data_IF_118611771178
#
_entry.id   IF_118611771178
#
_cell.length_a   1.000
_cell.length_b   1.000
_cell.length_c   1.000
_cell.angle_alpha   90.00
_cell.angle_beta   90.00
_cell.angle_gamma   90.00
#
_symmetry.space_group_name_H-M   'P 1'
#
loop_
_entity.id
_entity.type
_entity.pdbx_description
1 polymer ?
#
# COMPACT_ATOMS: atom_id res chain seq x y z
N UNK A 1 -21.19 -20.47 25.28
CA UNK A 1 -21.06 -19.26 24.16
C UNK A 1 -21.57 -19.90 22.86
N UNK A 2 -23.03 -19.24 22.10
CA UNK A 2 -23.29 -19.42 21.31
C UNK A 2 -22.83 -19.61 19.87
N UNK A 3 -22.23 -20.45 19.12
CA UNK A 3 -21.51 -21.28 18.25
C UNK A 3 -20.77 -19.90 17.10
N UNK A 4 -20.37 -19.63 16.72
CA UNK A 4 -19.77 -19.01 15.60
C UNK A 4 -20.32 -17.70 14.73
N UNK A 5 -21.24 -17.08 15.58
CA UNK A 5 -21.45 -15.71 15.30
C UNK A 5 -21.34 -14.72 15.25
N UNK A 6 -20.87 -13.79 14.51
CA UNK A 6 -20.06 -12.28 15.02
C UNK A 6 -20.93 -11.63 16.00
N UNK A 7 -19.98 -10.83 16.62
CA UNK A 7 -20.86 -9.98 18.01
C UNK A 7 -21.71 -8.83 17.24
N UNK A 8 -21.37 -8.49 16.29
CA UNK A 8 -21.62 -7.35 15.27
C UNK A 8 -21.96 -7.76 13.97
N UNK A 9 -23.21 -7.41 13.27
CA UNK A 9 -22.88 -6.99 11.98
C UNK A 9 -22.61 -6.11 11.52
N UNK A 10 -21.72 -5.38 11.22
CA UNK A 10 -21.08 -3.80 10.72
C UNK A 10 -21.94 -4.23 9.50
N UNK A 11 -22.43 -2.92 8.25
CA UNK A 11 -22.10 -2.20 7.23
C UNK A 11 -20.55 -2.77 6.98
N UNK A 12 -21.08 -3.18 4.94
CA UNK A 12 -19.45 -3.62 4.88
C UNK A 12 -19.57 -3.28 3.30
N UNK A 13 -18.88 -2.02 2.15
CA UNK A 13 -19.05 -1.94 1.58
C UNK A 13 -19.07 -2.37 0.38
N UNK A 14 -20.06 -2.65 -0.92
CA UNK A 14 -21.08 -3.56 -1.29
C UNK A 14 -21.13 -4.80 -1.33
N UNK A 15 -21.50 -5.20 0.22
CA UNK A 15 -22.14 -6.15 0.60
C UNK A 15 -23.00 -6.01 1.10
N UNK A 16 -24.27 -6.96 1.50
CA UNK A 16 -24.99 -6.91 2.86
C UNK A 16 -24.85 -8.40 3.29
N UNK A 17 -25.41 -8.28 4.53
CA UNK A 17 -25.24 -9.72 5.32
C UNK A 17 -26.85 -10.52 5.08
N UNK A 18 -26.52 -11.84 4.54
CA UNK A 18 -27.59 -12.62 4.87
C UNK A 18 -27.08 -12.95 6.63
N UNK A 19 -28.06 -12.86 7.22
CA UNK A 19 -27.63 -13.30 8.72
C UNK A 19 -27.81 -14.86 9.04
N UNK A 20 -29.25 -15.52 8.43
CA UNK A 20 -29.61 -16.47 8.32
C UNK A 20 -28.49 -17.39 7.81
N UNK A 21 -27.77 -16.96 7.05
CA UNK A 21 -26.65 -18.64 6.31
C UNK A 21 -25.23 -17.66 6.74
N UNK A 22 -25.01 -16.84 7.21
CA UNK A 22 -24.12 -16.18 7.89
C UNK A 22 -22.82 -15.51 6.65
N UNK A 23 -23.54 -15.03 5.80
CA UNK A 23 -23.38 -14.82 4.66
C UNK A 23 -23.20 -13.58 3.96
N UNK A 24 -21.64 -12.79 3.63
CA UNK A 24 -21.92 -11.58 2.96
C UNK A 24 -22.14 -11.51 1.60
N UNK A 25 -22.80 -11.51 1.11
CA UNK A 25 -23.42 -10.92 -0.38
C UNK A 25 -23.27 -9.96 -1.02
N UNK A 26 -22.54 -9.56 -2.33
CA UNK A 26 -22.58 -8.55 -3.21
C UNK A 26 -23.73 -7.70 -3.38
N UNK A 27 -23.69 -5.84 -2.87
CA UNK A 27 -25.09 -5.68 -3.02
C UNK A 27 -24.81 -4.61 -4.63
N UNK A 28 -25.91 -3.57 -4.33
CA UNK A 28 -25.44 -2.47 -5.67
C UNK A 28 -24.07 -1.55 -5.76
N UNK A 29 -23.09 -1.27 -4.58
CA UNK A 29 -22.33 -0.86 -4.45
C UNK A 29 -21.09 -1.69 -5.11
N UNK A 30 -20.94 -3.15 -4.95
CA UNK A 30 -19.99 -4.20 -5.29
C UNK A 30 -19.06 -4.00 -6.49
N UNK A 31 -19.95 -3.18 -7.84
CA UNK A 31 -18.94 -3.13 -8.95
C UNK A 31 -17.93 -1.63 -8.67
N UNK A 32 -18.62 -0.71 -7.63
CA UNK A 32 -17.61 0.51 -7.17
C UNK A 32 -16.31 0.02 -6.20
N UNK A 33 -16.72 -1.42 -5.50
CA UNK A 33 -15.74 -1.96 -4.71
C UNK A 33 -14.61 -2.40 -5.58
N UNK A 34 -15.11 -3.45 -6.81
CA UNK A 34 -14.04 -4.12 -7.87
C UNK A 34 -13.29 -3.05 -8.37
N UNK A 35 -14.06 -2.04 -8.73
CA UNK A 35 -13.25 -0.55 -9.31
C UNK A 35 -12.42 -0.18 -8.75
N UNK A 36 -12.07 0.23 -7.06
CA UNK A 36 -11.53 0.99 -6.72
C UNK A 36 -10.05 -0.84 -6.21
N UNK A 37 -10.53 -1.81 -6.02
CA UNK A 37 -9.33 -2.15 -6.45
C UNK A 37 -8.45 -2.72 -7.33
N UNK A 38 -9.32 -2.88 -8.14
CA UNK A 38 -8.82 -2.68 -9.85
C UNK A 38 -8.16 -1.58 -10.08
N UNK A 39 -8.59 0.18 -9.83
CA UNK A 39 -7.41 1.29 -9.71
C UNK A 39 -5.90 0.62 -8.72
N UNK A 40 -6.10 0.21 -7.90
CA UNK A 40 -5.02 0.11 -7.14
C UNK A 40 -4.00 -0.43 -7.20
N UNK A 41 -4.90 -2.46 -7.85
CA UNK A 41 -4.08 -2.70 -8.71
C UNK A 41 -3.27 -2.41 -9.71
N UNK A 42 -3.77 -1.69 -10.30
CA UNK A 42 -3.17 -1.01 -11.42
C UNK A 42 -1.58 -0.19 -11.42
N UNK A 43 -2.25 0.42 -9.86
CA UNK A 43 -0.50 1.25 -9.39
C UNK A 43 -0.87 2.33 -9.08
N UNK A 44 -2.06 2.56 -8.97
CA UNK A 44 -2.66 4.10 -8.30
C UNK A 44 -2.66 3.80 -7.16
N UNK A 45 -2.56 5.49 -6.55
CA UNK A 45 -2.00 5.87 -5.29
C UNK A 45 -3.39 6.33 -4.59
N UNK A 46 -3.63 6.48 -3.77
CA UNK A 46 -5.10 6.80 -3.18
C UNK A 46 -5.48 8.24 -3.61
N UNK A 47 -4.67 9.50 -3.40
CA UNK A 47 -5.27 10.45 -4.06
C UNK A 47 -5.55 10.26 -5.57
N UNK A 48 -5.05 9.62 -6.30
CA UNK A 48 -5.02 9.32 -7.94
C UNK A 48 -6.59 8.16 -7.57
N UNK A 49 -7.01 7.39 -7.09
CA UNK A 49 -8.22 6.53 -6.45
C UNK A 49 -9.20 7.45 -6.43
N UNK A 50 -9.03 8.71 -5.08
CA UNK A 50 -9.92 9.39 -5.14
C UNK A 50 -10.49 10.67 -6.09
N UNK A 51 -9.62 11.08 -7.24
CA UNK A 51 -9.63 11.70 -8.43
C UNK A 51 -10.05 10.91 -9.04
N UNK A 52 -10.12 9.36 -9.44
CA UNK A 52 -10.68 9.22 -10.51
C UNK A 52 -12.26 8.62 -9.90
N UNK A 53 -12.31 8.03 -9.05
CA UNK A 53 -13.95 7.98 -7.95
C UNK A 53 -14.69 9.42 -8.51
N UNK A 54 -14.31 10.49 -7.83
CA UNK A 54 -14.79 11.82 -8.34
C UNK A 54 -15.23 12.06 -9.71
N UNK A 55 -14.53 11.91 -10.21
CA UNK A 55 -14.40 12.26 -12.14
C UNK A 55 -15.58 11.14 -12.70
N UNK A 56 -15.82 9.89 -12.21
CA UNK A 56 -16.86 8.51 -12.38
C UNK A 56 -18.37 9.45 -11.40
N UNK A 57 -18.04 10.31 -10.61
CA UNK A 57 -19.31 10.61 -10.50
C UNK A 57 -19.83 9.87 -9.17
N UNK A 58 -18.66 8.77 -8.38
CA UNK A 58 -19.04 7.77 -7.84
C UNK A 58 -19.38 8.61 -6.32
N UNK A 59 -20.54 8.22 -5.42
CA UNK A 59 -20.55 8.82 -4.55
C UNK A 59 -19.92 8.07 -3.47
N UNK A 60 -19.90 8.44 -2.49
CA UNK A 60 -19.41 7.71 -1.57
C UNK A 60 -20.27 6.55 -0.06
N UNK A 61 -19.82 5.91 0.41
CA UNK A 61 -21.02 4.90 1.18
C UNK A 61 -21.82 6.10 2.17
N UNK A 62 -21.76 7.80 2.51
CA UNK A 62 -22.64 7.60 3.00
C UNK A 62 -23.22 9.09 2.52
N UNK A 63 -23.16 8.41 0.84
CA UNK A 63 -23.66 9.92 0.03
C UNK A 63 -22.86 10.91 -0.59
N UNK A 64 -21.94 11.34 0.14
CA UNK A 64 -20.97 12.17 -0.31
C UNK A 64 -20.30 12.30 -2.25
N UNK A 65 -20.23 13.28 -2.66
CA UNK A 65 -19.51 13.58 -3.88
C UNK A 65 -17.71 13.57 -3.79
N UNK A 66 -17.57 13.91 -2.14
CA UNK A 66 -15.95 13.52 -2.03
C UNK A 66 -15.74 12.12 -1.28
N UNK A 67 -14.69 11.06 -1.44
CA UNK A 67 -14.46 10.13 -0.61
C UNK A 67 -13.31 11.11 0.08
N UNK A 68 -13.61 9.77 1.39
CA UNK A 68 -11.93 10.61 2.27
C UNK A 68 -11.20 9.40 2.06
N UNK A 69 -9.76 9.66 2.45
CA UNK A 69 -8.61 8.76 2.22
C UNK A 69 -8.41 7.99 3.42
N UNK A 70 -9.40 8.09 4.31
CA UNK A 70 -9.83 7.09 5.77
C UNK A 70 -10.24 5.91 4.82
N UNK A 71 -11.76 6.32 4.49
CA UNK A 71 -12.21 5.31 3.60
C UNK A 71 -12.14 4.19 3.46
N UNK A 72 -11.16 4.94 1.50
CA UNK A 72 -10.53 4.39 1.08
C UNK A 72 -9.50 3.51 1.66
N UNK A 73 -8.78 3.81 2.53
CA UNK A 73 -7.21 3.10 3.41
C UNK A 73 -8.56 1.99 4.18
N UNK A 74 -9.65 2.48 4.94
CA UNK A 74 -10.52 1.44 5.75
C UNK A 74 -10.92 0.10 4.59
N UNK A 75 -11.09 0.21 3.10
CA UNK A 75 -11.37 -0.76 2.27
C UNK A 75 -10.23 -1.54 2.00
N UNK A 76 -9.01 -1.00 1.82
CA UNK A 76 -8.05 -1.60 0.99
C UNK A 76 -7.26 -2.79 2.53
N UNK A 77 -7.20 -2.06 3.74
CA UNK A 77 -7.01 -2.96 4.58
C UNK A 77 -7.87 -4.19 5.37
N UNK A 78 -9.18 -3.76 4.70
CA UNK A 78 -9.75 -4.66 5.59
C UNK A 78 -9.88 -6.03 4.70
N UNK A 79 -9.39 -7.23 5.63
CA UNK A 79 -9.11 -8.70 5.15
C UNK A 79 -10.31 -9.09 3.99
N UNK A 80 -11.78 -9.11 5.08
CA UNK A 80 -12.75 -9.93 3.92
C UNK A 80 -12.87 -9.79 3.07
N UNK A 81 -12.40 -7.96 2.06
CA UNK A 81 -12.36 -8.57 0.58
C UNK A 81 -11.73 -9.26 0.23
N UNK A 82 -11.04 -9.90 0.94
CA UNK A 82 -9.40 -10.80 0.54
C UNK A 82 -10.46 -12.20 0.78
N UNK A 83 -11.54 -12.49 1.08
CA UNK A 83 -12.20 -13.15 1.64
C UNK A 83 -12.17 -14.24 2.89
N UNK A 84 -10.90 -12.63 3.67
CA UNK A 84 -11.35 -13.85 5.40
C UNK A 84 -11.58 -12.74 6.18
N UNK A 85 -12.58 -13.39 7.02
CA UNK A 85 -13.09 -12.40 8.32
C UNK A 85 -12.92 -12.59 9.67
N UNK A 86 -12.58 -11.89 10.18
CA UNK A 86 -11.53 -11.77 11.39
C UNK A 86 -12.53 -11.28 12.64
N UNK A 87 -12.62 -11.61 13.65
CA UNK A 87 -13.40 -11.01 14.92
C UNK A 87 -12.29 -10.41 16.17
N UNK A 88 -13.00 -10.17 16.89
CA UNK A 88 -11.99 -9.82 18.53
C UNK A 88 -11.17 -8.55 17.78
N UNK A 89 -11.19 -7.62 17.20
CA UNK A 89 -9.66 -6.90 16.61
C UNK A 89 -9.53 -6.13 17.52
N UNK A 90 -9.89 -5.99 19.05
CA UNK A 90 -9.66 -5.16 19.93
C UNK A 90 -9.55 -6.05 21.23
N UNK A 91 -8.64 -5.81 22.10
CA UNK A 91 -8.36 -6.18 23.59
C UNK A 91 -8.61 -5.15 24.65
N UNK A 92 -8.98 -5.78 26.06
CA UNK A 92 -8.69 -4.92 26.43
C UNK A 92 -7.54 -4.79 27.44
N UNK A 93 -6.84 -3.26 28.07
CA UNK A 93 -5.70 -3.37 28.20
C UNK A 93 -5.71 -2.07 29.22
N UNK A 94 -4.31 -2.47 29.84
CA UNK A 94 -4.12 -1.26 30.97
C UNK A 94 -3.79 0.09 29.79
N UNK A 95 -4.52 1.62 30.57
CA UNK A 95 -4.17 2.20 30.56
C UNK A 95 -2.48 2.89 30.38
N UNK A 96 -2.03 2.81 29.08
CA UNK A 96 -0.33 3.42 28.88
C UNK A 96 -0.25 4.88 29.16
N UNK A 97 -1.05 5.44 29.37
CA UNK A 97 -0.94 6.84 29.69
C UNK A 97 -1.56 6.74 31.21
N UNK A 98 -0.92 8.02 31.87
CA UNK A 98 -1.59 8.06 33.67
C UNK A 98 -2.86 8.95 33.05
N UNK A 99 -4.00 8.33 33.60
CA UNK A 99 -5.25 9.56 33.43
C UNK A 99 -5.28 10.40 34.45
N UNK A 100 -5.53 11.70 33.52
CA UNK A 100 -5.84 13.27 33.97
C UNK A 100 -6.29 13.08 35.65
N UNK A 101 -5.93 13.57 36.58
CA UNK A 101 -6.57 13.69 38.17
C UNK A 101 -7.49 13.63 38.10
N UNK A 102 -9.27 14.41 37.06
CA UNK A 102 -10.38 14.02 37.13
C UNK A 102 -10.70 13.17 36.46
N UNK A 103 -10.18 11.69 36.05
CA UNK A 103 -11.02 10.77 35.34
C UNK A 103 -10.19 9.66 35.74
N UNK A 104 -10.99 8.47 36.67
CA UNK A 104 -10.32 7.06 36.73
C UNK A 104 -10.94 6.56 35.47
N UNK A 105 -9.97 6.14 34.69
CA UNK A 105 -9.67 5.60 33.39
C UNK A 105 -9.60 3.59 34.17
N UNK A 106 -10.29 3.40 34.05
CA UNK A 106 -9.54 1.93 34.73
C UNK A 106 -9.18 0.90 33.46
N UNK A 107 -9.32 0.97 32.09
CA UNK A 107 -8.71 0.47 31.23
C UNK A 107 -9.16 0.79 29.74
N UNK A 108 -8.07 0.69 29.15
CA UNK A 108 -8.42 1.26 27.53
C UNK A 108 -8.37 0.25 26.82
N UNK A 109 -8.13 0.21 25.34
CA UNK A 109 -8.35 -0.90 24.64
C UNK A 109 -7.01 -0.61 23.39
N UNK A 110 -6.49 -1.53 22.92
CA UNK A 110 -5.96 -1.71 22.17
C UNK A 110 -6.25 -2.35 21.08
N UNK A 111 -5.81 -2.05 19.84
CA UNK A 111 -6.08 -2.52 18.33
C UNK A 111 -5.32 -3.79 18.71
N UNK A 112 -5.62 -5.21 18.25
CA UNK A 112 -4.72 -6.26 17.75
C UNK A 112 -4.51 -6.42 16.31
N UNK A 113 -3.41 -7.05 15.97
CA UNK A 113 -2.76 -7.12 14.74
C UNK A 113 -3.64 -8.29 14.02
N UNK A 114 -3.41 -7.95 12.93
CA UNK A 114 -4.24 -9.31 11.93
C UNK A 114 -3.92 -10.62 12.45
N UNK A 115 -2.64 -10.94 12.52
CA UNK A 115 -2.18 -12.51 12.85
C UNK A 115 -2.81 -12.66 14.63
N UNK A 116 -3.09 -11.99 15.38
CA UNK A 116 -3.62 -12.12 16.68
C UNK A 116 -5.15 -11.96 16.44
N UNK A 117 -5.32 -11.68 15.67
CA UNK A 117 -7.14 -11.26 15.67
C UNK A 117 -7.88 -12.97 15.43
N UNK A 118 -8.72 -13.20 15.63
CA UNK A 118 -9.73 -14.34 15.99
C UNK A 118 -9.97 -14.66 14.13
N UNK A 119 -9.70 -15.36 13.73
CA UNK A 119 -10.23 -15.94 12.17
C UNK A 119 -11.76 -16.73 12.43
N UNK A 120 -12.62 -16.20 11.29
CA UNK A 120 -14.01 -17.00 11.57
C UNK A 120 -14.03 -17.35 10.25
N UNK A 121 -13.74 -18.89 9.99
CA UNK A 121 -14.01 -19.19 8.56
C UNK A 121 -15.59 -19.54 8.61
N UNK A 122 -16.44 -19.45 9.20
CA UNK A 122 -17.62 -19.75 9.66
C UNK A 122 -18.82 -18.63 8.95
N UNK A 123 -18.12 -17.38 8.55
CA UNK A 123 -18.51 -16.61 7.52
C UNK A 123 -18.15 -16.77 6.17
N UNK A 124 -19.33 -16.99 5.19
CA UNK A 124 -18.76 -16.97 3.88
C UNK A 124 -19.01 -15.64 3.67
N UNK A 125 -17.67 -15.15 2.53
CA UNK A 125 -17.69 -14.31 1.59
C UNK A 125 -18.15 -14.27 0.16
N UNK A 126 -19.29 -14.50 -0.38
CA UNK A 126 -19.44 -14.44 -1.56
C UNK A 126 -18.46 -13.07 -2.49
N UNK A 127 -17.94 -14.13 -3.53
CA UNK A 127 -17.53 -13.37 -4.58
C UNK A 127 -16.81 -12.41 -3.65
N UNK A 128 -15.60 -12.53 -3.48
CA UNK A 128 -14.50 -12.00 -2.82
C UNK A 128 -13.74 -11.03 -4.09
N UNK A 129 -13.64 -9.52 -3.76
CA UNK A 129 -13.21 -8.63 -4.69
C UNK A 129 -11.67 -8.77 -5.32
N UNK A 130 -10.83 -9.28 -3.99
CA UNK A 130 -9.69 -9.86 -4.34
C UNK A 130 -9.32 -11.06 -3.78
N UNK A 131 -8.20 -11.65 -4.83
CA UNK A 131 -6.97 -12.60 -3.53
C UNK A 131 -6.16 -12.28 -2.67
N UNK A 132 -6.18 -13.43 -1.98
CA UNK A 132 -5.15 -12.43 -0.55
C UNK A 132 -3.85 -12.40 -0.79
N UNK A 133 -3.47 -13.05 -2.29
CA UNK A 133 -1.66 -12.96 -2.59
C UNK A 133 -2.36 -11.39 -3.35
N UNK A 134 -3.19 -10.69 -3.95
CA UNK A 134 -3.49 -9.40 -4.76
C UNK A 134 -3.30 -8.58 -3.06
N UNK A 135 -3.92 -8.69 -2.03
CA UNK A 135 -3.70 -7.86 -0.65
C UNK A 135 -2.04 -7.65 -0.56
N UNK A 136 -1.44 -8.49 -0.76
CA UNK A 136 0.30 -8.41 -0.50
C UNK A 136 0.88 -7.83 -1.14
N UNK A 137 0.41 -7.69 -2.41
CA UNK A 137 1.06 -6.88 -3.54
C UNK A 137 0.21 -5.18 -3.13
N UNK A 138 -0.76 -5.39 -3.29
CA UNK A 138 -1.38 -3.62 -2.36
C UNK A 138 -0.63 -3.27 -1.73
N UNK A 139 -0.27 -4.17 -0.68
CA UNK A 139 0.44 -3.86 0.40
C UNK A 139 1.94 -3.10 0.59
N UNK A 140 2.32 -4.04 -0.38
CA UNK A 140 4.19 -4.00 -0.94
C UNK A 140 3.86 -2.61 -2.04
N UNK A 141 2.85 -2.24 -2.80
CA UNK A 141 2.69 -0.83 -3.52
C UNK A 141 2.66 0.31 -2.60
N UNK A 142 1.58 -0.25 -1.99
CA UNK A 142 1.57 1.07 -0.85
C UNK A 142 2.63 1.25 -0.44
N UNK A 143 3.39 0.22 0.17
CA UNK A 143 4.87 0.53 1.38
C UNK A 143 6.12 1.50 0.25
N UNK A 144 5.59 1.06 -1.40
CA UNK A 144 7.10 1.74 -2.29
C UNK A 144 6.11 3.26 -2.39
N UNK A 145 4.98 3.20 -2.69
CA UNK A 145 4.19 4.82 -2.73
C UNK A 145 4.72 5.70 -1.62
N UNK A 146 4.80 5.24 -0.17
CA UNK A 146 4.78 5.87 1.19
C UNK A 146 6.32 6.09 0.62
N UNK A 147 7.46 5.19 0.46
CA UNK A 147 8.59 5.49 0.05
C UNK A 147 8.98 6.42 -0.62
N UNK A 148 8.73 6.16 -1.80
CA UNK A 148 8.85 7.49 -2.41
C UNK A 148 8.33 8.33 -3.19
N UNK A 149 7.31 8.62 -2.11
CA UNK A 149 6.77 9.83 -2.84
C UNK A 149 7.35 11.20 -2.41
N UNK A 150 6.82 11.87 -3.35
CA UNK A 150 7.47 13.26 -4.09
C UNK A 150 7.26 14.04 -2.98
N UNK A 151 6.66 14.46 -1.87
CA UNK A 151 6.61 15.05 -0.43
C UNK A 151 8.25 14.62 0.21
N UNK A 152 8.61 13.45 0.20
CA UNK A 152 9.90 13.21 1.03
C UNK A 152 11.17 12.87 0.14
N UNK A 153 10.89 13.65 -0.72
CA UNK A 153 12.22 13.87 -1.89
C UNK A 153 12.45 15.15 -1.51
N UNK A 154 13.76 15.59 -0.79
CA UNK A 154 14.26 16.67 -1.27
C UNK A 154 14.89 17.33 -2.27
N UNK A 155 15.05 16.59 -3.35
CA UNK A 155 15.22 17.02 -4.60
C UNK A 155 14.69 15.85 -5.68
N UNK A 156 14.42 16.34 -6.85
CA UNK A 156 13.64 15.18 -7.73
C UNK A 156 14.50 14.53 -8.70
N UNK A 157 14.96 13.75 -8.76
CA UNK A 157 15.88 12.98 -9.36
C UNK A 157 15.46 11.59 -10.04
N UNK A 158 15.24 11.55 -11.41
CA UNK A 158 14.21 10.68 -11.70
C UNK A 158 14.63 8.97 -11.55
N UNK A 159 15.64 8.52 -11.24
CA UNK A 159 16.07 7.11 -10.61
C UNK A 159 16.05 7.02 -9.29
N UNK A 160 15.33 8.00 -8.66
CA UNK A 160 15.47 8.12 -6.75
C UNK A 160 14.59 6.57 -6.36
N UNK A 161 15.39 6.10 -5.88
CA UNK A 161 14.71 4.74 -5.45
C UNK A 161 14.68 3.61 -6.15
N UNK A 162 15.38 4.14 -7.51
CA UNK A 162 15.21 2.92 -8.31
C UNK A 162 16.52 1.73 -8.25
N UNK A 163 17.72 2.84 -8.28
CA UNK A 163 18.95 1.98 -8.29
C UNK A 163 19.38 2.00 -6.95
N UNK A 164 19.67 0.44 -7.20
CA UNK A 164 20.68 -0.65 -6.15
C UNK A 164 21.89 -1.04 -5.96
N UNK A 165 22.62 -0.97 -5.00
CA UNK A 165 23.65 -1.51 -5.06
C UNK A 165 23.69 -3.09 -4.76
N UNK A 166 24.65 -3.52 -5.76
CA UNK A 166 24.67 -5.05 -5.86
C UNK A 166 25.68 -5.97 -5.00
N UNK A 167 26.42 -5.27 -4.15
CA UNK A 167 26.93 -5.56 -3.00
C UNK A 167 26.69 -5.24 -1.64
N UNK A 168 26.09 -4.25 -1.19
CA UNK A 168 25.86 -3.93 -0.15
C UNK A 168 24.04 -4.01 0.45
N UNK A 169 23.92 -4.83 1.74
CA UNK A 169 22.49 -5.93 1.95
C UNK A 169 22.16 -5.12 3.44
N UNK A 170 20.73 -4.73 3.38
CA UNK A 170 20.77 -4.35 5.21
C UNK A 170 20.45 -5.62 5.67
N UNK A 171 20.54 -5.07 7.30
CA UNK A 171 19.92 -6.08 8.25
C UNK A 171 18.80 -7.46 7.94
N UNK A 172 18.12 -6.76 7.35
CA UNK A 172 17.28 -7.77 6.65
C UNK A 172 17.35 -8.29 5.35
N UNK A 173 18.20 -8.31 4.81
CA UNK A 173 18.52 -8.96 3.44
C UNK A 173 18.27 -7.99 2.18
N UNK A 174 17.73 -6.70 2.89
CA UNK A 174 17.22 -5.79 1.45
C UNK A 174 18.08 -4.72 0.51
N UNK A 175 18.11 -4.94 -0.75
CA UNK A 175 19.55 -4.39 -1.24
C UNK A 175 19.99 -2.94 -0.83
N UNK A 176 20.63 -1.99 -0.97
CA UNK A 176 20.81 -0.85 -0.33
C UNK A 176 20.50 0.01 -1.65
N UNK A 177 19.87 0.83 -1.24
CA UNK A 177 19.31 2.07 -2.76
C UNK A 177 20.91 2.95 -2.72
N UNK A 178 21.32 3.58 -3.57
CA UNK A 178 21.66 4.82 -3.64
C UNK A 178 20.59 6.22 -3.90
N UNK A 179 21.34 6.85 -2.84
CA UNK A 179 20.22 8.04 -2.83
C UNK A 179 20.68 9.17 -3.87
N UNK A 180 20.22 10.28 -4.47
CA UNK A 180 20.85 11.44 -5.36
C UNK A 180 20.98 12.38 -4.20
N UNK A 181 22.50 13.29 -4.51
CA UNK A 181 22.84 14.39 -3.96
C UNK A 181 23.06 15.62 -4.93
N UNK A 182 22.75 16.73 -4.86
CA UNK A 182 23.49 17.71 -5.50
C UNK A 182 25.09 17.12 -6.02
N UNK A 183 25.75 17.78 -6.44
CA UNK A 183 27.07 17.67 -6.90
C UNK A 183 27.31 18.66 -8.07
N UNK A 184 28.60 19.94 -7.59
CA UNK A 184 28.75 21.21 -8.25
C UNK A 184 27.36 21.67 -8.76
N UNK A 185 27.77 21.81 -9.90
CA UNK A 185 26.57 22.20 -11.22
C UNK A 185 24.94 21.12 -11.40
N UNK A 186 25.65 19.72 -10.88
CA UNK A 186 24.46 18.73 -11.20
C UNK A 186 24.65 18.03 -9.81
N UNK A 187 23.87 16.74 -10.49
CA UNK A 187 24.00 15.74 -9.32
C UNK A 187 24.07 14.32 -9.69
N UNK A 188 24.27 13.67 -8.40
CA UNK A 188 24.99 11.69 -8.24
C UNK A 188 24.02 11.39 -7.56
N UNK A 189 24.09 10.07 -8.03
CA UNK A 189 23.76 8.68 -6.85
C UNK A 189 24.54 8.36 -6.34
N UNK A 190 24.76 8.11 -5.02
CA UNK A 190 26.10 7.59 -4.14
C UNK A 190 25.40 6.64 -3.37
N UNK A 191 26.03 5.04 -3.27
CA UNK A 191 25.93 4.20 -2.51
C UNK A 191 25.94 4.61 -1.18
N UNK A 192 25.26 4.44 -0.26
CA UNK A 192 24.98 4.77 1.19
C UNK A 192 25.87 4.35 2.04
N UNK A 193 26.81 3.20 1.76
CA UNK A 193 27.77 2.92 2.55
C UNK A 193 29.33 2.62 2.28
N UNK A 194 29.37 2.99 0.61
CA UNK A 194 30.76 3.06 -0.02
C UNK A 194 31.82 1.92 -0.18
N UNK A 195 32.50 1.76 -0.77
CA UNK A 195 33.84 0.72 -0.61
C UNK A 195 33.32 -0.23 -1.55
N UNK A 196 32.07 -0.27 -2.42
CA UNK A 196 32.14 -1.17 -3.51
C UNK A 196 32.60 -0.58 -5.24
N UNK A 197 32.55 -1.15 -5.64
CA UNK A 197 32.90 -1.51 -7.47
C UNK A 197 32.25 0.98 -7.97
N UNK A 198 31.55 0.69 -7.43
CA UNK A 198 30.39 1.72 -7.87
C UNK A 198 30.23 2.67 -6.96
N UNK A 199 30.85 3.17 -5.98
CA UNK A 199 30.05 3.70 -5.13
C UNK A 199 29.75 5.56 -4.91
N UNK A 200 29.92 6.04 -6.64
CA UNK A 200 29.11 6.76 -7.34
C UNK A 200 28.65 6.63 -8.29
N UNK A 201 27.48 7.04 -9.32
CA UNK A 201 27.09 7.31 -10.53
C UNK A 201 26.61 8.43 -10.77
N UNK A 202 27.27 9.37 -12.15
CA UNK A 202 26.62 10.71 -12.46
C UNK A 202 24.93 10.36 -12.92
N UNK A 203 24.52 11.39 -12.04
CA UNK A 203 23.14 11.28 -12.48
C UNK A 203 22.22 11.14 -14.18
N UNK A 204 22.90 12.29 -14.35
CA UNK A 204 22.34 13.00 -15.70
C UNK A 204 22.85 11.93 -16.65
N UNK A 205 24.23 11.50 -16.76
CA UNK A 205 24.90 10.32 -17.34
C UNK A 205 23.87 9.07 -17.22
N UNK A 206 23.66 8.67 -16.23
CA UNK A 206 22.74 7.15 -16.03
C UNK A 206 21.25 7.28 -16.16
N UNK A 207 20.91 8.79 -15.81
CA UNK A 207 19.43 8.78 -16.92
C UNK A 207 19.20 8.87 -17.75
N UNK A 208 19.99 9.10 -19.16
CA UNK A 208 20.19 9.53 -20.03
C UNK A 208 20.26 7.72 -20.42
N UNK A 209 21.28 7.38 -20.00
CA UNK A 209 20.93 6.02 -20.52
C UNK A 209 19.74 4.52 -20.63
N UNK A 210 19.33 5.45 -19.44
CA UNK A 210 17.82 4.42 -18.84
C UNK A 210 17.00 5.17 -19.81
N UNK A 211 16.80 6.43 -20.20
CA UNK A 211 15.69 6.92 -21.08
C UNK A 211 15.75 6.14 -22.47
N UNK A 212 17.34 6.13 -23.06
CA UNK A 212 17.60 5.31 -24.25
C UNK A 212 17.29 3.99 -24.08
N UNK A 213 17.82 3.19 -23.26
CA UNK A 213 17.14 1.76 -23.27
C UNK A 213 15.79 1.53 -23.68
N UNK A 214 14.89 2.75 -22.76
CA UNK A 214 13.67 2.07 -22.46
C UNK A 214 12.98 2.93 -23.63
N UNK A 215 13.75 3.52 -24.88
CA UNK A 215 12.98 3.81 -25.72
C UNK A 215 13.24 3.42 -27.11
N UNK A 216 14.60 2.20 -27.05
CA UNK A 216 14.73 1.01 -27.63
C UNK A 216 14.03 -0.03 -27.48
N UNK A 217 13.14 -0.44 -26.36
CA UNK A 217 12.33 -0.93 -25.76
C UNK A 217 11.18 -0.99 -26.40
N UNK A 218 10.57 0.49 -26.16
CA UNK A 218 9.31 0.68 -27.19
C UNK A 218 9.30 0.58 -28.86
N UNK A 219 10.59 1.16 -29.25
CA UNK A 219 10.85 0.76 -30.54
C UNK A 219 11.20 -0.15 -31.37
N UNK A 220 11.52 -0.88 -30.79
CA UNK A 220 11.85 -2.22 -31.28
C UNK A 220 13.51 -2.43 -32.04
N UNK A 221 14.02 -1.33 -31.54
CA UNK A 221 15.68 -1.14 -32.45
C UNK A 221 16.15 -2.13 -31.56
N UNK A 222 17.65 -2.73 -31.99
CA UNK A 222 18.58 -3.15 -30.95
C UNK A 222 19.54 -2.00 -30.64
N UNK A 223 19.50 -2.46 -28.70
CA UNK A 223 20.35 -1.35 -28.21
C UNK A 223 21.82 -1.55 -28.42
N UNK A 224 22.91 -0.92 -29.33
CA UNK A 224 24.05 -0.61 -29.26
C UNK A 224 24.50 0.27 -27.90
N UNK A 225 24.76 -0.59 -27.01
CA UNK A 225 25.20 0.59 -25.70
C UNK A 225 25.86 1.13 -25.90
N UNK A 226 26.29 2.34 -24.92
CA UNK A 226 26.78 3.13 -25.00
C UNK A 226 27.43 2.68 -23.19
N UNK A 227 28.19 2.01 -23.73
CA UNK A 227 29.19 1.10 -22.48
C UNK A 227 30.31 2.13 -22.41
N UNK A 228 30.10 3.00 -20.61
CA UNK A 228 31.17 2.88 -20.19
C UNK A 228 32.98 2.27 -20.23
N UNK A 229 33.85 2.81 -21.20
CA UNK A 229 34.86 2.54 -20.50
C UNK A 229 35.28 3.04 -18.89
N UNK A 230 35.75 1.78 -18.21
CA UNK A 230 36.33 1.73 -16.59
C UNK A 230 36.76 2.72 -16.39
#
# INVERSE_FOLDING_TARGET
>A
MKRGLPVTYRRLYGYDWDKPNNRLIPNADYPNLKLIFSLVLDGMGYTSVLQELKRRGILSPGGMPEWSKETISGILHNPIYAGRFYALKVQSCEPTQRPKKSKRVNSSQKRLKLEDAHYMPGIEIVNPPIRWSDREKIFAQLADHQKLAQRNAKNDYLLRGVIICGTHYGKQGEPRRYHGQPHHDSWRYVCPVGGCTRPFIRGPEIEQIVKFYIKCLFIGQPSDSPLFDD
#
